data_IF_701725079938
#
_entry.id   IF_701725079938
#
_cell.length_a   1.000
_cell.length_b   1.000
_cell.length_c   1.000
_cell.angle_alpha   90.00
_cell.angle_beta   90.00
_cell.angle_gamma   90.00
#
_symmetry.space_group_name_H-M   'P 1'
#
loop_
_entity.id
_entity.type
_entity.pdbx_description
1 polymer ?
#
# COMPACT_ATOMS: atom_id res chain seq x y z
N UNK A 1 -26.35 -38.32 -17.33
CA UNK A 1 -27.84 -37.36 -17.94
C UNK A 1 -28.08 -36.37 -16.51
N UNK A 2 -27.83 -35.18 -16.37
CA UNK A 2 -28.27 -33.46 -15.65
C UNK A 2 -28.34 -33.86 -14.31
N UNK A 3 -27.84 -32.98 -13.11
CA UNK A 3 -27.86 -31.35 -13.84
C UNK A 3 -27.52 -30.90 -12.64
N UNK A 4 -26.69 -29.80 -12.71
CA UNK A 4 -26.40 -28.63 -11.74
C UNK A 4 -24.60 -28.32 -11.24
N UNK A 5 -24.31 -28.15 -12.25
CA UNK A 5 -22.69 -27.43 -12.57
C UNK A 5 -23.16 -25.70 -12.20
N UNK A 6 -23.02 -25.57 -11.12
CA UNK A 6 -23.05 -23.99 -10.48
C UNK A 6 -22.10 -23.25 -11.33
N UNK A 7 -22.53 -22.71 -12.66
CA UNK A 7 -22.08 -21.65 -12.79
C UNK A 7 -21.44 -20.45 -11.84
N UNK A 8 -19.93 -20.09 -12.17
CA UNK A 8 -19.67 -19.29 -11.52
C UNK A 8 -20.21 -17.77 -12.27
N UNK A 9 -20.82 -17.10 -11.58
CA UNK A 9 -21.08 -15.91 -11.72
C UNK A 9 -19.77 -14.35 -12.28
N UNK A 10 -18.80 -15.43 -12.13
CA UNK A 10 -17.53 -14.46 -12.24
C UNK A 10 -17.00 -14.82 -13.34
N UNK A 11 -17.14 -15.80 -14.45
CA UNK A 11 -16.43 -16.15 -15.41
C UNK A 11 -16.57 -15.35 -16.77
N UNK A 12 -17.62 -14.52 -17.10
CA UNK A 12 -17.39 -13.45 -17.82
C UNK A 12 -16.86 -12.29 -17.71
N UNK A 13 -15.70 -11.80 -16.38
CA UNK A 13 -15.27 -10.95 -16.37
C UNK A 13 -13.63 -11.17 -16.74
N UNK A 14 -13.35 -13.02 -17.24
CA UNK A 14 -12.55 -13.23 -17.47
C UNK A 14 -12.13 -13.28 -19.10
N UNK A 15 -12.41 -12.73 -19.80
CA UNK A 15 -12.72 -12.37 -20.74
C UNK A 15 -11.45 -11.16 -21.16
N UNK A 16 -10.52 -11.67 -21.72
CA UNK A 16 -9.61 -11.00 -22.40
C UNK A 16 -9.11 -9.64 -22.18
N UNK A 17 -7.53 -10.21 -21.66
CA UNK A 17 -6.53 -10.00 -22.36
C UNK A 17 -5.17 -8.92 -22.20
N UNK A 18 -6.03 -7.67 -22.08
CA UNK A 18 -5.28 -6.50 -22.13
C UNK A 18 -5.19 -5.67 -21.08
N UNK A 19 -4.01 -6.36 -20.33
CA UNK A 19 -2.94 -5.00 -19.12
C UNK A 19 -4.32 -4.00 -18.48
N UNK A 20 -4.91 -3.96 -17.84
CA UNK A 20 -5.87 -2.73 -17.09
C UNK A 20 -4.39 -2.11 -15.84
N UNK A 21 -3.77 -2.97 -15.57
CA UNK A 21 -2.74 -2.85 -14.56
C UNK A 21 -1.73 -2.39 -15.34
N UNK A 22 -1.52 -1.03 -14.81
CA UNK A 22 -0.38 -0.11 -15.50
C UNK A 22 0.81 -1.41 -15.28
N UNK A 23 1.95 -1.63 -15.75
CA UNK A 23 2.99 -2.15 -15.66
C UNK A 23 3.74 -1.61 -14.73
N UNK A 24 3.87 -2.31 -13.35
CA UNK A 24 4.43 -2.12 -11.86
C UNK A 24 5.78 -2.14 -12.47
N UNK A 25 7.00 -1.21 -12.44
CA UNK A 25 8.44 -1.00 -13.09
C UNK A 25 8.94 -2.07 -12.05
N UNK A 26 9.85 -3.07 -12.33
CA UNK A 26 10.36 -3.90 -11.96
C UNK A 26 11.41 -3.99 -10.73
N UNK A 27 11.24 -4.21 -9.77
CA UNK A 27 11.33 -4.57 -8.38
C UNK A 27 12.48 -3.29 -7.80
N UNK A 28 12.31 -2.78 -7.21
CA UNK A 28 12.81 -2.75 -6.22
C UNK A 28 13.89 -3.58 -5.31
N UNK A 29 14.73 -3.34 -5.14
CA UNK A 29 15.69 -4.65 -4.76
C UNK A 29 15.59 -4.60 -3.67
N UNK A 30 15.35 -6.24 -2.76
CA UNK A 30 14.84 -6.76 -1.64
C UNK A 30 15.92 -5.91 -0.72
N UNK A 31 15.12 -5.04 0.36
CA UNK A 31 16.16 -4.50 1.28
C UNK A 31 16.51 -2.75 0.93
N UNK A 32 16.02 -2.35 -0.05
CA UNK A 32 16.48 -0.84 -0.52
C UNK A 32 15.62 0.02 0.16
N UNK A 33 16.47 0.88 0.74
CA UNK A 33 16.12 1.84 1.28
C UNK A 33 15.46 3.16 1.08
N UNK A 34 14.50 3.60 0.87
CA UNK A 34 13.48 4.59 0.17
C UNK A 34 13.87 5.93 1.42
N UNK A 35 14.22 6.61 1.33
CA UNK A 35 14.12 8.10 1.97
C UNK A 35 13.64 9.10 1.32
N UNK A 36 12.50 9.54 1.89
CA UNK A 36 11.48 10.62 1.53
C UNK A 36 11.29 11.78 2.18
N UNK A 37 11.60 12.77 2.02
CA UNK A 37 11.63 13.84 2.96
C UNK A 37 10.28 14.73 2.62
N UNK A 38 9.54 15.58 3.34
CA UNK A 38 8.39 15.89 3.45
C UNK A 38 9.07 17.45 3.97
N UNK A 39 9.26 18.65 2.94
CA UNK A 39 9.23 20.21 3.89
C UNK A 39 8.24 20.47 3.63
N UNK A 40 7.91 21.41 5.40
CA UNK A 40 6.44 22.54 5.65
C UNK A 40 7.31 23.61 5.78
N UNK A 41 6.35 24.43 6.31
CA UNK A 41 6.35 25.46 6.73
C UNK A 41 7.35 25.83 7.90
N UNK A 42 7.28 24.85 8.79
CA UNK A 42 7.94 25.13 10.63
C UNK A 42 8.19 23.46 10.93
N UNK A 43 8.24 22.69 9.98
CA UNK A 43 8.61 20.98 10.11
C UNK A 43 9.39 20.62 8.33
N UNK A 44 10.21 19.47 9.13
CA UNK A 44 10.78 18.66 7.70
C UNK A 44 10.44 17.38 8.46
N UNK A 45 9.56 16.42 7.64
CA UNK A 45 9.55 15.14 7.90
C UNK A 45 10.33 14.32 6.84
N UNK A 46 11.35 13.35 8.10
CA UNK A 46 12.19 12.63 6.77
C UNK A 46 11.32 11.17 7.29
N UNK A 47 11.23 10.39 6.70
CA UNK A 47 10.46 8.43 7.12
C UNK A 47 11.84 7.74 5.88
N UNK A 48 12.48 7.12 6.32
CA UNK A 48 13.28 5.86 6.01
C UNK A 48 12.30 4.75 5.96
N UNK A 49 12.19 3.71 4.58
CA UNK A 49 11.27 2.99 4.61
C UNK A 49 12.38 1.27 3.71
N UNK A 50 12.31 0.66 4.41
CA UNK A 50 12.84 -0.51 3.61
C UNK A 50 11.88 -1.46 3.46
N UNK A 51 11.77 -1.33 1.68
CA UNK A 51 11.34 -1.74 0.50
C UNK A 51 11.76 -3.34 0.41
N UNK A 52 10.62 -4.23 0.70
CA UNK A 52 10.69 -5.60 0.96
C UNK A 52 9.48 -6.00 -0.60
N UNK A 53 10.15 -5.90 -2.28
CA UNK A 53 9.36 -6.14 -3.01
C UNK A 53 8.97 -8.17 -3.69
N UNK A 54 8.98 -8.55 -2.23
CA UNK A 54 8.75 -10.08 -2.64
C UNK A 54 7.47 -10.11 -3.29
N UNK A 55 7.03 -11.31 -4.03
CA UNK A 55 5.94 -10.42 -5.34
C UNK A 55 4.63 -10.81 -4.86
N UNK A 56 4.41 -9.48 -4.45
CA UNK A 56 2.88 -8.74 -4.00
C UNK A 56 3.29 -7.53 -4.21
N UNK A 57 1.83 -6.66 -4.81
CA UNK A 57 1.55 -4.84 -4.85
C UNK A 57 2.21 -4.49 -4.07
N UNK A 58 2.40 -4.78 -2.30
CA UNK A 58 2.46 -3.97 -1.09
C UNK A 58 3.64 -3.63 -0.79
N UNK A 59 4.56 -3.70 -1.62
CA UNK A 59 6.03 -3.28 -1.24
C UNK A 59 7.11 -2.07 -2.09
N UNK A 60 5.79 -1.32 -2.80
CA UNK A 60 6.29 0.09 -2.67
C UNK A 60 5.62 1.15 -2.68
N UNK A 61 6.28 2.89 -1.89
CA UNK A 61 5.87 3.53 -1.74
C UNK A 61 4.66 3.95 -3.01
N UNK A 62 3.46 4.04 -3.12
CA UNK A 62 2.98 4.94 -4.03
C UNK A 62 2.89 6.50 -4.53
N UNK A 63 2.86 7.02 -5.07
CA UNK A 63 2.97 8.55 -5.69
C UNK A 63 2.55 9.11 -5.25
N UNK A 64 0.79 8.53 -4.95
CA UNK A 64 -0.62 9.43 -4.70
C UNK A 64 -0.22 9.39 -2.77
N UNK A 65 0.55 8.63 -2.14
CA UNK A 65 0.92 8.53 -0.72
C UNK A 65 1.72 9.53 -0.11
N UNK A 66 3.39 9.87 -1.23
CA UNK A 66 3.87 10.64 -0.98
C UNK A 66 3.46 12.09 -1.64
N UNK A 67 2.08 12.34 -2.22
CA UNK A 67 1.53 13.45 -2.59
C UNK A 67 0.73 13.59 -1.18
N UNK A 68 -0.17 12.68 -0.91
CA UNK A 68 -0.71 13.13 0.23
C UNK A 68 -0.19 13.29 1.74
N UNK A 69 1.31 12.96 1.75
CA UNK A 69 2.56 13.01 2.73
C UNK A 69 2.53 14.78 2.78
N UNK A 70 2.78 14.75 2.00
CA UNK A 70 3.63 16.09 1.14
C UNK A 70 2.31 17.58 1.77
N UNK A 71 0.58 16.71 1.21
CA UNK A 71 -0.29 17.68 1.91
C UNK A 71 -0.53 17.76 3.55
N UNK A 72 -0.29 16.75 3.99
CA UNK A 72 -0.71 16.44 5.68
C UNK A 72 0.78 17.73 6.33
N UNK A 73 2.05 17.42 5.61
CA UNK A 73 2.62 18.14 6.20
C UNK A 73 3.02 19.75 6.34
N UNK A 74 2.18 20.19 4.76
CA UNK A 74 1.82 21.49 4.76
C UNK A 74 0.82 21.78 5.82
N UNK A 75 0.09 21.12 6.20
CA UNK A 75 -0.58 21.63 6.96
C UNK A 75 -0.21 22.24 8.63
N UNK A 76 1.13 22.09 8.77
CA UNK A 76 1.86 22.20 9.88
C UNK A 76 2.26 21.04 11.00
N UNK A 77 3.20 21.39 11.72
CA UNK A 77 3.46 20.83 12.47
C UNK A 77 3.30 19.96 13.60
N UNK A 78 1.69 20.64 14.49
CA UNK A 78 0.87 20.07 14.85
C UNK A 78 -0.38 19.57 14.40
N UNK A 79 -0.56 19.76 12.88
CA UNK A 79 -1.89 19.49 12.91
C UNK A 79 -3.08 18.25 12.96
N UNK A 80 -2.50 17.34 12.94
CA UNK A 80 -3.40 15.89 13.45
C UNK A 80 -3.01 15.98 15.21
N UNK A 81 -2.63 16.52 16.27
CA UNK A 81 -2.68 16.73 17.54
C UNK A 81 -4.02 16.18 18.22
N UNK A 82 -3.18 15.10 18.80
CA UNK A 82 -4.76 14.41 19.80
C UNK A 82 -5.64 13.83 18.57
N UNK A 83 -5.76 13.62 17.62
CA UNK A 83 -6.98 13.71 16.56
C UNK A 83 -6.19 11.59 16.42
N UNK A 84 -7.60 10.74 16.71
CA UNK A 84 -6.92 9.62 16.07
C UNK A 84 -7.13 9.26 14.54
N UNK A 85 -6.12 8.61 13.97
CA UNK A 85 -6.47 8.56 12.40
C UNK A 85 -6.42 6.58 12.19
N UNK A 86 -7.40 6.56 11.09
CA UNK A 86 -7.53 5.26 10.59
C UNK A 86 -6.73 5.40 9.13
N UNK A 87 -5.66 4.87 8.51
CA UNK A 87 -4.97 4.44 7.16
C UNK A 87 -5.43 3.40 6.88
N UNK A 88 -6.54 3.23 5.43
CA UNK A 88 -7.16 2.08 4.91
C UNK A 88 -6.21 1.89 3.76
N UNK A 89 -5.94 0.21 3.65
CA UNK A 89 -5.09 0.38 2.10
C UNK A 89 -3.61 0.81 2.76
N UNK A 90 -2.60 0.64 3.50
CA UNK A 90 -1.30 1.36 4.36
C UNK A 90 -0.74 1.63 3.46
N UNK A 91 -0.38 0.13 2.45
CA UNK A 91 0.55 -0.23 1.63
C UNK A 91 2.08 -0.22 3.02
N UNK A 92 3.30 0.50 2.39
CA UNK A 92 4.63 0.90 3.06
C UNK A 92 4.30 1.90 4.44
N UNK A 93 2.79 2.41 4.36
CA UNK A 93 2.52 3.12 6.08
C UNK A 93 3.01 4.02 5.85
N UNK A 94 3.37 4.68 4.85
CA UNK A 94 4.36 6.19 4.62
C UNK A 94 3.34 7.34 4.81
N UNK A 95 2.12 7.51 4.75
CA UNK A 95 1.09 8.45 5.32
C UNK A 95 0.54 8.00 6.65
N UNK A 96 0.63 6.83 7.25
CA UNK A 96 0.02 7.20 8.61
C UNK A 96 1.31 7.30 9.54
N UNK A 97 2.25 6.99 9.04
CA UNK A 97 3.79 7.46 9.87
C UNK A 97 4.10 8.91 9.59
N UNK A 98 3.26 9.53 8.50
CA UNK A 98 3.89 11.57 8.62
C UNK A 98 2.72 11.58 9.68
N UNK A 99 1.52 10.93 9.25
CA UNK A 99 0.56 11.08 10.32
C UNK A 99 0.94 11.31 11.76
N UNK A 100 1.28 10.15 12.53
CA UNK A 100 1.57 9.75 13.54
C UNK A 100 2.68 11.02 14.00
N UNK A 101 4.07 11.30 13.23
CA UNK A 101 4.68 12.14 13.38
C UNK A 101 4.26 13.36 13.45
N UNK A 102 3.03 14.18 12.64
CA UNK A 102 2.28 15.33 13.17
C UNK A 102 1.52 15.32 14.45
N UNK A 103 1.61 14.43 15.23
CA UNK A 103 0.80 14.37 16.43
C UNK A 103 -0.44 13.51 16.65
N UNK A 104 -0.26 12.75 15.41
CA UNK A 104 -1.32 11.58 15.46
C UNK A 104 -1.44 10.59 16.13
N UNK A 105 -2.36 10.05 16.78
CA UNK A 105 -2.79 7.91 17.40
C UNK A 105 -3.25 7.82 16.38
N UNK A 106 -2.14 7.06 14.87
CA UNK A 106 -2.86 5.97 14.35
C UNK A 106 -2.37 4.99 14.38
N UNK A 107 -3.51 4.30 13.56
CA UNK A 107 -3.83 2.56 13.00
C UNK A 107 -3.62 2.88 11.61
N UNK A 108 -2.78 1.75 11.24
CA UNK A 108 -2.96 1.70 10.15
C UNK A 108 -3.27 -0.18 9.50
N UNK A 109 -3.73 0.20 8.38
CA UNK A 109 -4.39 -1.63 8.00
C UNK A 109 -4.59 -1.77 6.81
N UNK A 110 -4.16 -2.99 6.55
CA UNK A 110 -4.14 -3.14 4.87
C UNK A 110 -4.71 -4.90 4.80
N UNK A 111 -4.42 -5.45 3.42
CA UNK A 111 -5.32 -6.77 3.61
C UNK A 111 -3.63 -7.81 3.75
N UNK A 112 -4.17 -8.86 4.65
CA UNK A 112 -3.21 -9.87 4.16
C UNK A 112 -2.49 -10.21 3.21
N UNK A 113 -1.87 -10.90 2.95
CA UNK A 113 -0.58 -11.28 2.17
C UNK A 113 -1.14 -12.67 2.00
N UNK A 114 -2.04 -12.96 0.63
CA UNK A 114 -2.39 -14.49 0.62
C UNK A 114 -1.18 -15.42 -0.23
N UNK A 115 -0.63 -15.84 0.47
CA UNK A 115 0.02 -16.86 -0.09
C UNK A 115 -0.72 -17.94 -0.91
N UNK A 116 -0.74 -18.09 -1.84
CA UNK A 116 -1.23 -19.13 -2.75
C UNK A 116 0.58 -20.46 -2.70
N UNK A 117 -0.08 -21.44 -1.60
CA UNK A 117 0.51 -22.88 -1.71
C UNK A 117 0.13 -23.85 -2.92
N UNK A 118 0.61 -23.57 -4.30
CA UNK A 118 0.62 -24.98 -5.03
C UNK A 118 0.80 -26.24 -4.77
N UNK A 119 0.19 -27.02 -3.79
CA UNK A 119 0.85 -27.93 -3.28
C UNK A 119 0.29 -28.84 -2.59
N UNK A 120 -0.93 -29.49 -4.12
CA UNK A 120 -1.48 -31.29 -4.38
C UNK A 120 -1.04 -31.51 -5.58
N UNK A 121 0.13 -32.47 -5.43
CA UNK A 121 -0.10 -33.36 -6.18
C UNK A 121 -0.61 -34.25 -5.76
N UNK A 122 -1.61 -34.70 -6.63
CA UNK A 122 -2.84 -35.66 -6.54
C UNK A 122 -1.79 -37.14 -6.77
N UNK A 123 -1.88 -38.06 -6.16
CA UNK A 123 -1.09 -39.18 -6.30
C UNK A 123 -2.17 -40.31 -6.78
#
# INVERSE_FOLDING_TARGET
>A
MNSDDECDPLDHLMGSGASIVPDQLPSVRHGEKLQLSFPGADITITVDLILDASPGCGGVAWPAGEVLAQYLVKRGSNSLQGKNVLELGSGTGLVGLVAAMLGGTVCLTDQASVYFSSGLGFS
#
